data_IF_469649947611
#
_entry.id   IF_469649947611
#
_cell.length_a   1.000
_cell.length_b   1.000
_cell.length_c   1.000
_cell.angle_alpha   90.00
_cell.angle_beta   90.00
_cell.angle_gamma   90.00
#
_symmetry.space_group_name_H-M   'P 1'
#
loop_
_entity.id
_entity.type
_entity.pdbx_description
1 polymer ?
#
# COMPACT_ATOMS: atom_id res chain seq x y z
N UNK A 1 0.66 14.32 6.54
CA UNK A 1 -0.04 12.82 6.85
C UNK A 1 -0.04 12.66 5.33
N UNK A 2 -0.17 11.00 4.91
CA UNK A 2 0.01 10.66 4.12
C UNK A 2 -1.38 10.80 2.57
N UNK A 3 -1.39 10.95 1.45
CA UNK A 3 -2.64 10.59 0.67
C UNK A 3 -2.69 9.55 0.40
N UNK A 4 -3.66 9.33 0.47
CA UNK A 4 -4.55 7.40 0.35
C UNK A 4 -5.83 8.09 -0.78
N UNK A 5 -6.30 6.84 -1.25
CA UNK A 5 -7.48 6.82 -1.92
C UNK A 5 -8.42 7.29 -1.40
N UNK A 6 -8.71 6.99 -0.37
CA UNK A 6 -9.45 7.41 0.81
C UNK A 6 -8.98 8.24 2.13
N UNK A 7 -9.74 9.04 2.83
CA UNK A 7 -9.17 9.47 4.31
C UNK A 7 -9.04 8.21 5.35
N UNK A 8 -7.69 8.13 5.38
CA UNK A 8 -7.39 7.00 6.76
C UNK A 8 -7.45 7.41 7.92
N UNK A 9 -7.80 8.71 8.13
CA UNK A 9 -7.91 9.15 9.41
C UNK A 9 -10.04 8.63 9.51
N UNK A 10 -10.60 8.82 8.44
CA UNK A 10 -12.33 9.07 8.37
C UNK A 10 -12.51 7.37 8.77
N UNK A 11 -12.71 6.94 9.96
CA UNK A 11 -12.85 5.64 9.52
C UNK A 11 -14.49 5.31 9.49
N UNK A 12 -15.31 6.11 10.49
CA UNK A 12 -16.54 5.92 10.90
C UNK A 12 -17.53 6.36 9.37
N UNK A 13 -17.46 6.07 8.62
CA UNK A 13 -17.96 6.43 7.17
C UNK A 13 -19.74 5.50 6.95
N UNK A 14 -20.73 6.22 6.96
CA UNK A 14 -21.92 5.17 6.83
C UNK A 14 -22.18 5.71 5.07
N UNK A 15 -22.18 4.28 4.79
CA UNK A 15 -22.94 4.42 3.26
C UNK A 15 -24.36 4.81 2.86
N UNK A 16 -24.68 5.10 2.04
CA UNK A 16 -26.17 5.78 1.67
C UNK A 16 -27.27 5.01 1.98
N UNK A 17 -26.23 3.46 1.58
CA UNK A 17 -27.60 2.29 1.13
C UNK A 17 -27.70 1.43 2.46
N UNK A 18 -26.89 1.53 3.29
CA UNK A 18 -27.21 0.62 4.38
C UNK A 18 -28.37 -0.18 4.34
N UNK A 19 -29.10 0.49 4.68
CA UNK A 19 -30.67 0.89 5.29
C UNK A 19 -31.54 -0.23 4.08
N UNK A 20 -31.01 -0.50 2.60
CA UNK A 20 -31.47 -0.95 1.43
C UNK A 20 -31.05 -2.30 1.10
N UNK A 21 -29.95 -2.70 1.54
CA UNK A 21 -28.73 -3.69 1.50
C UNK A 21 -27.97 -4.46 2.82
N UNK A 22 -28.74 -4.96 3.41
CA UNK A 22 -28.42 -5.79 4.29
C UNK A 22 -27.10 -6.37 4.81
N UNK A 23 -26.49 -6.77 2.97
CA UNK A 23 -24.99 -7.68 3.01
C UNK A 23 -23.90 -6.18 2.75
N UNK A 24 -23.99 -4.89 2.43
CA UNK A 24 -23.50 -4.15 2.02
C UNK A 24 -23.58 -3.28 3.50
N UNK A 25 -24.42 -3.37 4.48
CA UNK A 25 -24.44 -3.01 5.94
C UNK A 25 -23.15 -3.70 6.43
N UNK A 26 -23.27 -5.20 6.64
CA UNK A 26 -22.91 -5.85 6.66
C UNK A 26 -21.35 -5.46 6.81
N UNK A 27 -20.72 -5.23 5.52
CA UNK A 27 -19.36 -5.35 4.78
C UNK A 27 -19.14 -3.63 5.41
N UNK A 28 -19.88 -2.62 5.05
CA UNK A 28 -19.46 -1.22 5.95
C UNK A 28 -19.27 -1.14 7.67
N UNK A 29 -19.99 -2.01 8.34
CA UNK A 29 -19.81 -2.99 9.80
C UNK A 29 -17.92 -3.01 9.62
N UNK A 30 -17.62 -3.97 8.78
CA UNK A 30 -16.92 -4.83 8.49
C UNK A 30 -15.48 -3.58 9.09
N UNK A 31 -15.69 -2.66 7.69
CA UNK A 31 -14.84 -1.81 7.49
C UNK A 31 -14.85 -0.82 8.71
N UNK A 32 -15.84 -0.38 9.47
CA UNK A 32 -15.69 0.12 10.49
C UNK A 32 -14.87 -0.16 11.87
N UNK A 33 -14.87 -1.12 11.93
CA UNK A 33 -14.37 -2.43 12.78
C UNK A 33 -12.75 -2.16 12.27
N UNK A 34 -12.20 -1.89 11.35
CA UNK A 34 -10.74 -1.56 11.10
C UNK A 34 -10.01 -0.25 11.02
N UNK A 35 -8.75 -0.10 11.27
CA UNK A 35 -7.98 1.16 12.01
C UNK A 35 -7.03 1.68 10.75
N UNK A 36 -7.46 1.90 9.77
CA UNK A 36 -6.31 2.41 8.54
C UNK A 36 -5.56 2.93 8.48
N UNK A 37 -5.48 4.19 9.61
CA UNK A 37 -4.38 4.89 10.08
C UNK A 37 -3.48 3.84 10.86
N UNK A 38 -3.99 3.33 11.65
CA UNK A 38 -2.74 1.83 12.59
C UNK A 38 -2.32 1.25 11.67
N UNK A 39 -3.20 0.33 10.73
CA UNK A 39 -2.30 -0.59 9.98
C UNK A 39 -1.48 0.44 9.54
N UNK A 40 -1.02 1.32 8.71
CA UNK A 40 -0.02 2.02 7.39
C UNK A 40 1.15 2.46 9.12
N UNK A 41 0.51 3.05 9.82
CA UNK A 41 1.65 3.56 10.64
C UNK A 41 2.37 2.34 11.40
N UNK A 42 1.85 1.41 12.01
CA UNK A 42 2.07 0.19 12.79
C UNK A 42 3.07 -0.94 11.17
N UNK A 43 2.95 -0.64 10.20
CA UNK A 43 3.71 -1.49 9.09
C UNK A 43 4.76 -0.58 8.91
N UNK A 44 4.68 0.22 9.07
CA UNK A 44 5.92 1.47 9.10
C UNK A 44 7.08 1.28 9.77
N UNK A 45 6.42 1.20 11.24
CA UNK A 45 7.31 1.12 12.18
C UNK A 45 7.95 -0.16 12.75
N UNK A 46 6.91 -1.10 12.33
CA UNK A 46 7.65 -2.83 12.12
C UNK A 46 9.11 -2.88 11.43
N UNK A 47 8.62 -2.36 10.29
CA UNK A 47 9.47 -2.62 9.09
C UNK A 47 10.35 -1.59 9.33
N UNK A 48 10.43 -0.39 9.79
CA UNK A 48 11.54 0.80 9.82
C UNK A 48 12.80 -0.14 11.44
N UNK A 49 11.97 -0.34 12.57
CA UNK A 49 12.59 -0.89 13.77
C UNK A 49 13.37 -2.38 12.68
N UNK A 50 12.45 -3.50 12.39
CA UNK A 50 13.48 -4.48 11.67
C UNK A 50 14.27 -4.38 10.67
N UNK A 51 14.38 -2.91 9.74
CA UNK A 51 15.51 -2.86 8.79
C UNK A 51 16.39 -2.49 9.50
N UNK A 52 16.21 -1.23 10.48
CA UNK A 52 17.24 -0.21 10.93
C UNK A 52 17.80 -2.07 11.80
N UNK A 53 17.45 -2.57 12.34
CA UNK A 53 18.35 -3.52 13.68
C UNK A 53 19.28 -4.90 12.29
N UNK A 54 18.68 -4.69 11.63
CA UNK A 54 19.83 -5.42 10.46
C UNK A 54 20.72 -4.95 9.74
N UNK A 55 20.42 -3.61 9.40
CA UNK A 55 21.42 -2.55 8.90
C UNK A 55 22.79 -2.33 9.74
N UNK A 56 22.09 -1.95 11.38
CA UNK A 56 23.37 -2.22 12.40
C UNK A 56 23.85 -3.40 12.48
N UNK A 57 22.82 -4.22 12.18
CA UNK A 57 24.09 -6.03 12.55
C UNK A 57 25.04 -5.93 10.96
N UNK A 58 24.60 -5.48 10.21
CA UNK A 58 25.46 -5.60 8.74
C UNK A 58 26.78 -4.41 9.06
N UNK A 59 26.33 -3.52 9.77
CA UNK A 59 27.49 -2.42 9.78
C UNK A 59 28.37 -3.01 11.20
N UNK A 60 27.98 -3.76 11.79
CA UNK A 60 28.93 -4.46 12.89
C UNK A 60 29.58 -5.38 12.78
N UNK A 61 29.87 -5.74 11.54
CA UNK A 61 30.40 -7.52 10.82
C UNK A 61 29.70 -8.42 11.26
N UNK A 62 28.36 -8.21 11.54
CA UNK A 62 27.48 -9.37 11.71
C UNK A 62 27.50 -9.89 12.77
N UNK A 63 27.67 -9.23 13.79
CA UNK A 63 27.63 -9.35 14.96
C UNK A 63 26.31 -8.74 15.69
N UNK A 64 25.66 -9.11 16.57
CA UNK A 64 24.42 -8.90 16.92
C UNK A 64 24.64 -7.65 17.81
N UNK A 65 23.86 -6.24 17.56
CA UNK A 65 24.32 -5.28 18.66
C UNK A 65 23.44 -5.45 19.72
N UNK A 66 24.38 -5.21 21.10
CA UNK A 66 24.23 -5.55 22.32
C UNK A 66 22.86 -4.80 22.95
N UNK A 67 22.47 -3.71 22.46
CA UNK A 67 21.08 -3.18 22.82
C UNK A 67 19.84 -3.34 21.92
N UNK A 68 20.01 -4.54 21.22
CA UNK A 68 18.93 -4.94 20.04
C UNK A 68 17.82 -6.03 20.79
N UNK A 69 16.43 -5.80 20.85
CA UNK A 69 15.21 -6.62 20.70
C UNK A 69 15.01 -8.07 20.43
N UNK A 70 16.31 -8.04 19.19
CA UNK A 70 15.95 -8.67 18.13
C UNK A 70 16.54 -10.21 18.72
N UNK A 71 16.04 -11.36 18.46
CA UNK A 71 17.07 -12.14 19.13
C UNK A 71 17.77 -13.12 17.98
N UNK A 72 17.17 -13.07 16.70
CA UNK A 72 17.32 -13.99 15.99
C UNK A 72 17.93 -13.05 14.40
N UNK A 73 19.19 -13.09 14.22
CA UNK A 73 19.52 -12.63 12.89
C UNK A 73 19.64 -13.49 11.49
N UNK A 74 19.30 -12.58 10.36
CA UNK A 74 19.57 -13.35 8.99
C UNK A 74 21.36 -14.00 8.70
N UNK A 75 20.91 -15.01 8.21
CA UNK A 75 22.29 -15.66 7.76
C UNK A 75 22.80 -14.78 6.55
N UNK A 76 21.68 -14.75 5.70
CA UNK A 76 21.68 -14.00 4.18
C UNK A 76 20.71 -12.77 4.12
N UNK A 77 21.37 -12.21 4.22
CA UNK A 77 21.03 -11.15 4.98
C UNK A 77 19.76 -10.50 3.80
N UNK A 78 20.43 -10.65 2.07
CA UNK A 78 20.17 -10.23 0.69
C UNK A 78 18.69 -11.15 0.24
N UNK A 79 19.02 -12.71 0.75
CA UNK A 79 17.90 -13.37 0.92
C UNK A 79 16.47 -13.22 1.67
N UNK A 80 16.78 -12.49 3.06
CA UNK A 80 15.95 -12.30 4.18
C UNK A 80 15.20 -11.22 3.53
N UNK A 81 15.87 -9.96 2.50
CA UNK A 81 15.40 -8.63 2.32
C UNK A 81 13.90 -9.13 1.24
N UNK A 82 14.77 -9.87 0.45
CA UNK A 82 14.28 -10.80 -0.96
C UNK A 82 12.57 -11.15 -0.61
N UNK A 83 12.72 -11.89 0.46
CA UNK A 83 11.77 -12.53 1.48
C UNK A 83 10.70 -11.81 1.96
N UNK A 84 11.22 -10.78 2.74
CA UNK A 84 10.72 -10.21 3.45
C UNK A 84 9.74 -8.85 3.04
N UNK A 85 10.85 -8.15 1.83
CA UNK A 85 9.81 -7.30 0.95
C UNK A 85 9.91 -7.26 -0.28
N UNK A 86 9.21 -8.50 -1.22
CA UNK A 86 9.54 -8.77 -2.08
C UNK A 86 9.31 -7.64 -3.20
N UNK A 87 8.55 -6.30 -3.16
CA UNK A 87 7.86 -5.69 -3.83
C UNK A 87 9.14 -4.72 -4.26
N UNK A 88 9.65 -4.20 -3.00
CA UNK A 88 10.27 -3.05 -2.27
C UNK A 88 12.02 -3.32 -3.34
N UNK A 89 12.45 -5.27 -2.54
CA UNK A 89 13.46 -5.22 -2.77
C UNK A 89 13.41 -5.51 -4.39
N UNK A 90 12.40 -5.91 -5.08
CA UNK A 90 12.53 -5.86 -6.63
C UNK A 90 13.08 -4.58 -7.17
N UNK A 91 12.93 -3.08 -6.65
CA UNK A 91 13.31 -1.96 -6.78
C UNK A 91 14.50 -1.05 -6.44
N UNK A 92 14.76 -1.48 -5.18
CA UNK A 92 15.84 -0.93 -4.22
C UNK A 92 16.62 -1.47 -3.46
N UNK A 93 17.69 -0.82 -2.76
CA UNK A 93 18.44 -1.34 -1.49
C UNK A 93 17.55 -1.13 -0.34
N UNK A 94 17.98 -1.65 0.75
CA UNK A 94 17.89 -2.13 2.30
C UNK A 94 18.12 -0.03 2.54
N UNK A 95 18.92 0.27 2.49
CA UNK A 95 19.18 2.16 2.69
C UNK A 95 18.32 2.40 1.96
N UNK A 96 17.87 2.45 0.83
CA UNK A 96 17.01 3.35 -0.10
C UNK A 96 15.53 3.05 0.80
N UNK A 97 14.96 2.10 1.27
CA UNK A 97 13.99 1.57 1.86
C UNK A 97 14.17 2.44 3.14
N UNK A 98 15.31 2.31 3.70
CA UNK A 98 15.15 2.89 5.12
C UNK A 98 14.85 4.26 5.50
N UNK A 99 16.04 4.96 4.35
CA UNK A 99 15.92 6.23 4.33
C UNK A 99 14.05 6.41 3.70
N UNK A 100 13.15 5.74 2.64
CA UNK A 100 11.95 6.06 2.54
C UNK A 100 11.21 5.84 3.46
N UNK A 101 11.48 4.43 4.36
CA UNK A 101 10.56 4.75 6.01
C UNK A 101 10.72 5.89 7.04
N UNK A 102 11.88 6.22 6.83
CA UNK A 102 12.31 7.75 7.54
C UNK A 102 11.03 9.01 7.21
N UNK A 103 11.31 9.28 5.82
CA UNK A 103 10.35 9.76 5.21
C UNK A 103 8.57 9.92 5.55
N UNK A 104 8.12 8.71 5.40
CA UNK A 104 6.69 8.44 5.31
C UNK A 104 6.38 8.46 6.72
N UNK A 105 7.65 7.89 7.95
CA UNK A 105 6.96 7.69 8.91
C UNK A 105 7.02 9.59 9.72
N UNK A 106 7.64 9.84 9.13
CA UNK A 106 7.66 11.86 9.38
C UNK A 106 6.61 12.24 8.84
N UNK A 107 6.59 12.10 7.72
CA UNK A 107 4.99 12.53 7.07
C UNK A 107 3.67 12.00 7.38
N UNK A 108 3.78 10.43 8.38
CA UNK A 108 2.43 10.23 8.98
C UNK A 108 2.07 11.08 10.27
N UNK A 109 3.38 11.28 11.28
CA UNK A 109 3.56 12.41 12.33
C UNK A 109 3.14 13.78 12.31
N UNK A 110 2.83 14.03 10.34
CA UNK A 110 2.52 15.63 10.63
C UNK A 110 0.78 15.88 10.15
N UNK A 111 0.37 16.32 11.19
CA UNK A 111 -0.68 16.54 11.45
C UNK A 111 -1.12 18.48 10.49
N UNK A 112 -0.20 18.55 9.53
CA UNK A 112 -0.27 20.21 9.35
C UNK A 112 -0.21 20.11 7.55
N UNK A 113 0.46 18.91 7.10
CA UNK A 113 0.61 19.16 5.75
C UNK A 113 -0.12 17.38 5.33
N UNK A 114 -0.66 17.35 3.88
CA UNK A 114 -0.71 16.62 3.17
C UNK A 114 0.59 16.00 2.19
N UNK A 115 0.35 15.03 1.82
CA UNK A 115 1.47 14.40 1.38
C UNK A 115 1.55 13.36 0.09
N UNK A 116 1.62 13.79 -1.11
CA UNK A 116 1.57 12.49 -1.99
C UNK A 116 2.42 11.90 -2.05
N UNK A 117 2.49 10.59 -2.93
CA UNK A 117 2.80 9.14 -2.67
C UNK A 117 3.71 8.87 -3.75
N UNK A 118 4.79 8.94 -4.09
CA UNK A 118 5.16 7.62 -5.35
C UNK A 118 4.83 6.66 -5.64
N UNK A 119 5.20 6.03 -6.94
CA UNK A 119 5.29 4.42 -7.23
C UNK A 119 6.43 3.88 -6.10
N UNK A 120 7.44 4.49 -6.13
CA UNK A 120 8.41 3.90 -4.66
C UNK A 120 7.92 3.80 -3.51
N UNK A 121 7.43 5.26 -2.93
CA UNK A 121 6.91 5.19 -1.59
C UNK A 121 5.45 4.23 -1.50
N UNK A 122 4.47 3.84 -2.95
CA UNK A 122 3.76 2.53 -2.78
C UNK A 122 4.04 1.38 -3.04
N UNK A 123 5.23 0.97 -2.95
CA UNK A 123 5.97 -0.74 -3.04
C UNK A 123 6.50 -0.57 -1.71
N UNK A 124 6.77 0.11 -1.08
CA UNK A 124 7.05 -0.23 0.77
C UNK A 124 6.20 0.22 1.37
N UNK A 125 5.19 0.83 1.06
CA UNK A 125 4.25 0.93 1.89
C UNK A 125 3.63 -0.30 1.84
N UNK A 126 3.14 -1.29 0.62
CA UNK A 126 2.79 -2.64 0.16
C UNK A 126 3.14 -3.51 0.93
N UNK A 127 4.54 -3.87 1.28
CA UNK A 127 4.87 -5.10 1.57
C UNK A 127 5.18 -4.43 2.90
N UNK A 128 4.98 -3.29 3.76
CA UNK A 128 5.04 -3.35 5.11
C UNK A 128 3.79 -3.57 5.59
N UNK A 129 2.74 -3.16 5.10
CA UNK A 129 1.59 -3.18 5.21
C UNK A 129 0.68 -4.48 5.53
N UNK A 130 1.32 -5.29 4.01
CA UNK A 130 1.21 -6.88 4.09
C UNK A 130 1.51 -7.60 5.20
N UNK A 131 2.64 -7.48 5.38
CA UNK A 131 3.53 -7.78 6.61
C UNK A 131 3.58 -7.78 7.65
N UNK A 132 2.82 -6.24 8.09
CA UNK A 132 1.89 -6.08 9.64
C UNK A 132 0.45 -6.84 9.73
N UNK A 133 0.12 -6.82 8.78
CA UNK A 133 -1.41 -7.41 8.74
C UNK A 133 -1.25 -9.31 8.31
N UNK A 134 -0.39 -9.74 7.87
CA UNK A 134 0.42 -11.25 8.56
C UNK A 134 0.46 -11.91 10.14
N UNK A 135 1.44 -10.98 11.02
CA UNK A 135 1.27 -10.50 12.02
C UNK A 135 0.44 -10.48 12.99
N UNK A 136 -0.41 -9.40 12.72
CA UNK A 136 -2.01 -9.04 13.05
C UNK A 136 -2.39 -10.29 13.57
N UNK A 137 -3.01 -11.18 12.04
CA UNK A 137 -4.10 -11.44 11.96
C UNK A 137 -3.90 -13.46 12.45
N UNK A 138 -2.15 -13.64 12.34
CA UNK A 138 -1.62 -14.62 13.11
C UNK A 138 -1.80 -14.73 14.43
N UNK A 139 -1.82 -13.40 15.40
CA UNK A 139 -1.57 -13.13 16.57
C UNK A 139 -3.46 -13.44 17.09
N UNK A 140 -3.93 -12.47 16.00
CA UNK A 140 -5.31 -12.75 16.11
C UNK A 140 -5.90 -14.23 16.23
N UNK A 141 -5.50 -15.29 15.72
CA UNK A 141 -5.63 -17.13 15.70
C UNK A 141 -4.97 -17.56 17.16
N UNK A 142 -4.19 -17.04 17.13
CA UNK A 142 -3.33 -17.63 18.80
C UNK A 142 -3.71 -16.83 19.76
N UNK A 143 -4.40 -15.94 20.01
CA UNK A 143 -5.83 -15.52 21.07
C UNK A 143 -5.58 -13.94 21.46
N UNK A 144 -6.70 -13.26 21.49
CA UNK A 144 -6.86 -12.23 21.65
C UNK A 144 -5.82 -11.36 22.60
N UNK A 145 -5.05 -12.22 23.55
CA UNK A 145 -4.36 -11.56 24.38
C UNK A 145 -2.60 -11.08 23.95
N UNK A 146 -2.45 -11.93 22.91
CA UNK A 146 -1.51 -11.30 22.06
C UNK A 146 -1.83 -10.17 21.02
N UNK A 147 -2.75 -10.39 20.29
CA UNK A 147 -3.17 -8.81 19.68
C UNK A 147 -3.43 -7.75 20.29
N UNK A 148 -3.42 -7.70 21.46
CA UNK A 148 -3.52 -6.60 21.86
C UNK A 148 -2.69 -5.51 21.94
N UNK A 149 -1.48 -6.04 21.70
CA UNK A 149 -0.14 -5.44 21.77
C UNK A 149 -0.12 -4.57 19.82
N UNK A 150 -0.93 -5.41 19.12
CA UNK A 150 -1.01 -4.41 17.59
C UNK A 150 -2.19 -4.50 17.48
N UNK A 151 -2.97 -3.24 17.75
CA UNK A 151 -4.11 -2.70 17.45
C UNK A 151 -4.66 -2.13 15.42
N UNK A 152 -4.68 -2.98 14.93
CA UNK A 152 -5.03 -2.80 13.53
C UNK A 152 -6.66 -2.94 13.85
N UNK A 153 -7.37 -3.54 14.13
CA UNK A 153 -8.84 -3.42 14.34
C UNK A 153 -9.71 -3.69 15.75
N UNK A 154 -10.83 -3.64 15.86
CA UNK A 154 -11.26 -4.55 16.57
C UNK A 154 -11.98 -6.12 16.28
N UNK A 155 -10.78 -6.71 17.07
CA UNK A 155 -11.09 -8.12 17.19
C UNK A 155 -11.10 -8.93 15.56
N UNK A 156 -11.13 -8.19 14.69
CA UNK A 156 -11.64 -9.11 13.55
C UNK A 156 -10.02 -8.83 12.54
N UNK A 157 -9.53 -10.28 11.88
CA UNK A 157 -8.56 -10.16 11.03
C UNK A 157 -9.09 -8.87 9.94
N UNK A 158 -8.07 -8.89 9.41
CA UNK A 158 -7.85 -7.46 8.28
C UNK A 158 -7.41 -8.36 7.09
N UNK A 159 -8.45 -7.72 6.30
CA UNK A 159 -8.59 -8.28 4.95
C UNK A 159 -7.37 -7.63 4.05
N UNK A 160 -6.14 -8.01 3.76
CA UNK A 160 -5.46 -7.27 3.10
C UNK A 160 -5.46 -6.76 1.42
N UNK A 161 -6.38 -7.68 0.59
CA UNK A 161 -6.76 -7.42 -0.62
C UNK A 161 -7.73 -6.33 -1.08
N UNK A 162 -8.66 -6.43 0.32
CA UNK A 162 -9.86 -5.67 0.30
C UNK A 162 -9.36 -4.26 1.10
N UNK A 163 -8.50 -3.77 1.86
CA UNK A 163 -7.86 -2.70 2.30
C UNK A 163 -7.20 -2.13 1.89
N UNK A 164 -6.17 -2.71 0.39
CA UNK A 164 -5.63 -1.47 -0.91
C UNK A 164 -6.65 -1.95 -1.78
N UNK A 165 -7.47 -2.39 -1.95
CA UNK A 165 -8.64 -2.19 -3.27
C UNK A 165 -9.07 -0.72 -2.47
N UNK A 166 -9.16 -0.25 -1.21
CA UNK A 166 -10.09 0.82 -0.42
C UNK A 166 -9.25 1.93 -0.43
N UNK A 167 -7.97 1.50 -0.30
CA UNK A 167 -6.91 3.17 0.39
C UNK A 167 -5.69 2.99 -0.98
N UNK A 168 -5.56 2.11 -1.83
CA UNK A 168 -4.30 2.33 -2.60
C UNK A 168 -4.80 3.14 -3.92
N UNK A 169 -3.94 4.45 -4.53
CA UNK A 169 -4.06 4.92 -4.99
C UNK A 169 -4.26 4.44 -6.34
N UNK A 170 -3.08 3.55 -6.85
CA UNK A 170 -2.82 2.69 -7.93
C UNK A 170 -2.17 1.85 -7.34
N UNK A 171 -1.82 0.80 -8.43
CA UNK A 171 -0.38 -0.76 -8.28
C UNK A 171 0.69 -0.26 -9.49
N UNK A 172 0.37 1.01 -10.43
CA UNK A 172 1.29 0.96 -11.28
C UNK A 172 2.97 0.35 -11.30
N UNK A 173 3.09 0.20 -9.74
CA UNK A 173 5.00 -0.21 -9.44
C UNK A 173 4.66 -2.01 -9.89
N UNK A 174 3.48 -2.67 -9.60
CA UNK A 174 3.58 -3.92 -10.13
C UNK A 174 3.17 -4.28 -12.23
N UNK A 175 3.50 -3.11 -12.86
CA UNK A 175 3.33 -2.86 -13.76
C UNK A 175 4.20 -3.92 -14.63
N UNK A 176 4.19 -4.84 -15.51
CA UNK A 176 5.29 -6.05 -15.90
C UNK A 176 5.12 -7.25 -14.77
N UNK A 177 4.76 -6.98 -14.13
CA UNK A 177 5.20 -8.00 -12.95
C UNK A 177 3.54 -8.78 -12.48
N UNK A 178 3.72 -9.91 -12.08
CA UNK A 178 2.91 -10.86 -11.40
C UNK A 178 2.03 -10.30 -10.54
N UNK A 179 0.93 -9.87 -10.03
CA UNK A 179 0.09 -9.71 -8.83
C UNK A 179 0.14 -10.66 -8.02
N UNK A 180 0.32 -10.71 -6.90
CA UNK A 180 -0.03 -11.58 -5.96
C UNK A 180 -1.44 -12.12 -5.59
N UNK A 181 -2.15 -10.80 -5.34
CA UNK A 181 -3.38 -11.08 -5.18
C UNK A 181 -4.46 -10.26 -6.24
N UNK A 182 -5.82 -10.51 -6.62
CA UNK A 182 -7.03 -10.41 -7.48
C UNK A 182 -7.02 -8.77 -7.39
N UNK A 183 -6.09 -7.88 -7.36
CA UNK A 183 -6.80 -6.55 -7.25
C UNK A 183 -7.07 -5.94 -8.37
N UNK A 184 -8.58 -6.28 -7.90
CA UNK A 184 -9.04 -6.40 -10.15
C UNK A 184 -9.67 -4.67 -10.15
N UNK A 185 -9.81 -3.54 -9.04
CA UNK A 185 -9.68 -2.49 -9.35
C UNK A 185 -8.46 -1.65 -9.93
N UNK A 186 -7.08 -2.07 -9.05
CA UNK A 186 -6.20 -1.10 -9.30
C UNK A 186 -5.72 -1.81 -10.72
N UNK A 187 -5.58 -2.82 -11.12
CA UNK A 187 -4.97 -3.95 -12.27
C UNK A 187 -5.30 -3.24 -12.85
N UNK A 188 -7.07 -3.25 -13.62
CA UNK A 188 -7.58 -2.95 -14.62
C UNK A 188 -6.77 -1.93 -16.00
N UNK A 189 -6.27 -0.57 -15.14
CA UNK A 189 -5.69 0.20 -15.61
C UNK A 189 -4.01 -0.45 -16.46
N UNK A 190 -3.12 -1.51 -15.48
CA UNK A 190 -2.40 -1.85 -15.27
C UNK A 190 -2.53 -3.01 -16.53
N UNK A 191 -3.35 -3.18 -16.51
CA UNK A 191 -3.72 -4.60 -18.10
C UNK A 191 -3.38 -3.86 -19.21
N UNK A 192 -4.40 -2.75 -19.37
CA UNK A 192 -4.76 -2.10 -20.24
C UNK A 192 -3.14 -1.19 -20.60
N UNK A 193 -2.27 -1.04 -20.01
CA UNK A 193 -0.86 0.01 -20.38
C UNK A 193 0.28 -1.33 -20.46
N UNK A 194 -0.32 -2.56 -19.71
CA UNK A 194 0.80 -3.83 -20.31
C UNK A 194 -0.02 -4.15 -21.63
N UNK A 195 -0.81 -4.51 -22.17
CA UNK A 195 -1.16 -4.94 -23.48
C UNK A 195 -0.63 -3.79 -24.15
N UNK A 196 -0.84 -2.53 -24.26
CA UNK A 196 -0.20 -1.38 -24.69
C UNK A 196 1.33 -1.91 -25.13
N UNK A 197 1.94 -2.15 -23.77
CA UNK A 197 3.71 -2.72 -24.13
C UNK A 197 4.00 -3.64 -24.65
N UNK A 198 3.24 -4.64 -24.90
CA UNK A 198 3.48 -5.85 -25.01
C UNK A 198 3.16 -5.52 -26.63
N UNK A 199 1.80 -4.79 -26.92
CA UNK A 199 1.77 -5.05 -28.23
C UNK A 199 3.18 -4.25 -28.91
N UNK A 200 3.04 -2.84 -28.68
CA UNK A 200 4.45 -2.15 -28.85
C UNK A 200 5.77 -2.90 -29.25
N UNK A 201 6.07 -3.64 -28.25
CA UNK A 201 7.37 -4.51 -27.85
C UNK A 201 6.95 -5.84 -28.99
N UNK A 202 5.73 -6.50 -29.40
CA UNK A 202 5.56 -7.22 -30.29
C UNK A 202 5.85 -6.60 -31.91
N UNK A 203 6.16 -5.36 -32.54
CA UNK A 203 6.20 -5.00 -33.06
C UNK A 203 8.30 -4.37 -33.17
N UNK A 204 8.74 -4.83 -32.46
CA UNK A 204 10.46 -5.04 -32.40
C UNK A 204 10.35 -3.59 -31.68
N UNK A 205 9.85 -2.76 -31.27
CA UNK A 205 10.52 -1.56 -30.80
C UNK A 205 10.98 -2.46 -29.21
N UNK A 206 12.52 -0.97 -28.99
CA UNK A 206 13.02 -1.15 -27.84
C UNK A 206 12.45 -1.06 -26.21
N UNK A 207 12.44 -2.14 -25.72
CA UNK A 207 11.82 -1.68 -23.94
C UNK A 207 11.50 -0.20 -23.59
N UNK A 208 12.56 -0.06 -22.82
CA UNK A 208 13.12 1.24 -23.04
C UNK A 208 12.48 3.12 -23.64
N UNK A 209 12.10 2.64 -25.05
CA UNK A 209 11.27 2.99 -25.62
C UNK A 209 9.99 2.96 -25.88
N UNK A 210 9.71 1.90 -25.71
CA UNK A 210 8.13 1.57 -25.40
C UNK A 210 7.44 1.93 -23.54
N UNK A 211 8.28 2.13 -22.75
CA UNK A 211 7.69 2.52 -21.67
C UNK A 211 7.93 4.02 -21.76
N UNK A 212 8.35 4.75 -22.09
CA UNK A 212 8.40 6.12 -22.66
C UNK A 212 7.43 6.27 -23.65
N UNK A 213 6.93 5.80 -24.28
CA UNK A 213 5.56 5.77 -25.23
C UNK A 213 4.56 5.62 -24.51
N UNK A 214 4.41 4.73 -23.43
CA UNK A 214 3.38 4.13 -22.37
C UNK A 214 3.17 4.98 -21.81
N UNK A 215 4.22 6.14 -20.76
CA UNK A 215 4.31 7.11 -20.02
C UNK A 215 3.67 8.52 -20.75
N UNK A 216 4.00 8.77 -22.21
CA UNK A 216 3.33 9.96 -22.60
C UNK A 216 1.96 9.56 -22.78
N UNK A 217 1.47 8.27 -23.12
CA UNK A 217 -0.20 8.19 -23.86
C UNK A 217 -0.47 7.77 -22.77
N UNK A 218 -0.27 7.10 -21.52
CA UNK A 218 -0.97 6.90 -19.85
C UNK A 218 -1.17 7.88 -19.29
N UNK A 219 0.23 9.02 -18.90
CA UNK A 219 0.29 9.68 -17.90
C UNK A 219 0.55 9.01 -16.66
N UNK A 220 1.83 7.92 -16.73
CA UNK A 220 1.59 7.46 -15.16
C UNK A 220 1.97 8.27 -13.99
N UNK A 221 1.74 7.31 -12.88
CA UNK A 221 2.18 8.39 -12.17
C UNK A 221 3.59 8.17 -11.56
N UNK A 222 3.75 9.59 -10.83
CA UNK A 222 4.97 10.08 -10.20
C UNK A 222 5.54 9.18 -9.91
N UNK A 223 7.33 8.73 -10.55
CA UNK A 223 7.92 7.51 -9.82
C UNK A 223 7.77 6.43 -10.80
N UNK A 224 6.66 5.96 -11.25
CA UNK A 224 6.83 4.61 -12.07
C UNK A 224 7.67 4.42 -13.65
N UNK A 225 7.87 5.60 -14.27
CA UNK A 225 8.78 5.61 -14.98
C UNK A 225 9.83 4.84 -14.77
N UNK A 226 10.12 6.16 -14.18
CA UNK A 226 11.95 5.49 -13.10
C UNK A 226 12.48 4.58 -12.57
N UNK A 227 10.79 4.00 -11.73
CA UNK A 227 11.03 2.94 -11.34
C UNK A 227 10.92 1.38 -12.32
N UNK A 228 10.09 1.60 -13.26
CA UNK A 228 10.64 0.92 -14.07
C UNK A 228 11.34 0.56 -15.31
N UNK A 229 12.46 1.83 -15.47
CA UNK A 229 13.19 1.74 -15.82
C UNK A 229 14.55 1.31 -15.21
N UNK A 230 14.22 0.85 -13.77
CA UNK A 230 15.35 0.42 -12.64
C UNK A 230 16.45 1.65 -12.47
N UNK A 231 15.94 2.60 -12.77
CA UNK A 231 16.86 4.25 -12.40
C UNK A 231 16.85 4.33 -10.73
N UNK A 232 18.56 4.57 -10.49
CA UNK A 232 18.66 4.99 -9.45
C UNK A 232 17.80 5.41 -8.09
N UNK A 233 17.51 5.39 -6.82
CA UNK A 233 17.31 6.16 -6.35
C UNK A 233 17.55 7.50 -6.03
N UNK A 234 16.97 9.12 -6.44
CA UNK A 234 17.50 10.43 -5.81
C UNK A 234 16.77 10.98 -5.10
N UNK A 235 17.50 11.85 -3.89
CA UNK A 235 16.25 13.01 -3.46
C UNK A 235 15.31 13.19 -4.00
N UNK A 236 15.19 13.79 -5.00
CA UNK A 236 14.32 14.41 -5.93
C UNK A 236 13.11 13.28 -5.91
N UNK A 237 13.63 11.79 -6.13
CA UNK A 237 12.50 10.39 -6.32
C UNK A 237 11.87 10.07 -5.21
N UNK A 238 12.68 10.53 -3.91
CA UNK A 238 12.23 10.36 -2.67
C UNK A 238 11.53 11.18 -2.18
N UNK A 239 11.52 12.32 -2.47
CA UNK A 239 10.71 13.68 -2.26
C UNK A 239 9.36 13.42 -2.07
N UNK A 240 8.54 13.63 -1.44
CA UNK A 240 6.88 13.25 -0.69
C UNK A 240 6.70 15.17 -1.97
N UNK A 241 5.56 15.17 -2.26
CA UNK A 241 4.82 16.05 -3.01
C UNK A 241 4.23 16.84 -1.59
N UNK A 242 4.49 17.83 -0.98
CA UNK A 242 3.58 18.30 -0.02
C UNK A 242 2.20 19.26 -0.35
N UNK A 243 0.84 18.94 -0.27
CA UNK A 243 0.02 19.61 -0.68
C UNK A 243 -0.51 20.69 0.57
N UNK A 244 -1.29 21.77 0.76
CA UNK A 244 -1.90 22.60 1.81
C UNK A 244 -2.85 22.19 2.07
N UNK A 245 -3.16 21.88 3.87
CA UNK A 245 -4.25 21.57 4.14
C UNK A 245 -5.32 21.84 3.96
N UNK A 246 -5.71 23.42 3.07
CA UNK A 246 -6.84 23.98 2.86
C UNK A 246 -7.04 23.42 1.60
N UNK A 247 -6.58 23.05 0.44
CA UNK A 247 -6.80 22.28 -0.34
C UNK A 247 -7.53 20.75 -0.01
N UNK A 248 -7.78 20.69 0.82
CA UNK A 248 -8.63 18.88 1.08
C UNK A 248 -8.97 17.97 0.29
N UNK A 249 -7.82 17.41 -0.54
CA UNK A 249 -8.12 16.59 -1.71
C UNK A 249 -9.18 15.23 -1.36
N UNK A 250 -10.03 15.30 -0.46
CA UNK A 250 -10.37 14.05 0.28
C UNK A 250 -12.16 15.08 -0.09
N UNK A 251 -12.15 15.92 -0.33
CA UNK A 251 -13.61 16.70 -0.30
C UNK A 251 -14.25 16.46 -1.62
N UNK A 252 -13.78 15.85 -2.86
CA UNK A 252 -14.42 15.32 -3.37
C UNK A 252 -15.05 14.22 -3.40
N UNK A 253 -13.98 13.29 -2.60
CA UNK A 253 -14.86 12.20 -2.39
C UNK A 253 -16.11 11.52 -1.95
N UNK A 254 -16.37 13.02 -1.36
CA UNK A 254 -17.97 13.20 -0.81
C UNK A 254 -19.12 13.81 -1.72
N UNK A 255 -18.75 14.12 -2.69
CA UNK A 255 -19.54 14.91 -3.57
C UNK A 255 -20.05 13.40 -4.82
N UNK A 256 -21.14 13.59 -5.05
CA UNK A 256 -21.65 12.85 -6.22
C UNK A 256 -20.90 12.82 -7.21
N UNK A 257 -20.72 11.77 -8.51
CA UNK A 257 -20.33 12.12 -9.93
C UNK A 257 -21.44 12.01 -10.45
N UNK A 258 -20.47 13.16 -11.80
CA UNK A 258 -21.92 13.06 -12.55
C UNK A 258 -22.80 12.21 -13.61
N UNK A 259 -23.72 12.44 -12.92
CA UNK A 259 -24.94 11.48 -13.06
C UNK A 259 -25.30 9.90 -12.51
N UNK A 260 -24.16 10.20 -11.27
CA UNK A 260 -24.67 8.98 -10.08
C UNK A 260 -25.22 10.02 -8.92
N UNK A 261 -26.16 8.85 -8.27
CA UNK A 261 -26.79 9.45 -6.82
C UNK A 261 -25.97 9.13 -5.94
N UNK A 262 -24.97 8.24 -6.06
CA UNK A 262 -24.03 8.02 -5.09
C UNK A 262 -22.90 8.92 -5.11
N UNK A 263 -21.87 9.73 -3.94
CA UNK A 263 -20.48 10.21 -4.06
C UNK A 263 -19.70 9.19 -4.11
N UNK A 264 -18.39 9.67 -4.60
CA UNK A 264 -17.49 8.43 -4.84
C UNK A 264 -16.86 7.55 -3.97
N UNK A 265 -17.12 8.40 -2.67
CA UNK A 265 -16.81 7.19 -1.89
C UNK A 265 -17.57 6.15 -1.48
N UNK A 266 -18.93 6.19 -1.74
CA UNK A 266 -20.00 5.45 -1.62
C UNK A 266 -19.87 4.29 -2.85
N UNK A 267 -19.61 4.92 -3.98
CA UNK A 267 -19.68 4.20 -5.27
C UNK A 267 -18.40 3.26 -5.04
N UNK A 268 -17.29 3.42 -4.45
CA UNK A 268 -16.03 2.45 -4.42
C UNK A 268 -16.12 1.47 -3.49
N UNK A 269 -16.90 1.69 -2.29
CA UNK A 269 -17.60 0.86 -1.23
C UNK A 269 -18.51 -0.16 -1.55
N UNK A 270 -18.99 0.28 -2.84
CA UNK A 270 -20.17 -1.07 -3.29
C UNK A 270 -19.45 -1.28 -4.42
N UNK A 271 -18.80 -1.07 -5.03
CA UNK A 271 -18.30 -1.22 -5.98
C UNK A 271 -17.17 -2.49 -5.25
N UNK A 272 -15.93 -2.50 -4.36
CA UNK A 272 -15.40 -3.47 -3.62
C UNK A 272 -16.42 -4.51 -2.75
N UNK A 273 -17.31 -4.06 -2.31
CA UNK A 273 -18.01 -4.84 -1.59
C UNK A 273 -18.39 -5.91 -2.78
N UNK A 274 -18.86 -5.96 -4.38
CA UNK A 274 -19.44 -6.75 -4.66
C UNK A 274 -18.22 -7.40 -5.86
N UNK A 275 -16.96 -7.28 -5.57
CA UNK A 275 -16.01 -7.80 -5.91
C UNK A 275 -15.51 -8.75 -5.09
N UNK A 276 -16.03 -8.52 -3.69
CA UNK A 276 -15.24 -8.91 -2.73
C UNK A 276 -16.63 -10.12 -1.70
N UNK A 277 -17.84 -9.94 -2.65
CA UNK A 277 -18.74 -11.23 -2.28
C UNK A 277 -18.54 -12.16 -2.86
N UNK A 278 -17.51 -12.44 -3.54
CA UNK A 278 -16.92 -13.72 -3.79
C UNK A 278 -15.87 -14.60 -3.00
N UNK A 279 -15.43 -13.50 -2.31
CA UNK A 279 -14.53 -14.08 -1.35
C UNK A 279 -15.27 -14.77 0.28
N UNK A 280 -15.91 -13.67 0.66
CA UNK A 280 -16.97 -14.07 1.76
C UNK A 280 -17.63 -15.18 1.71
N UNK A 281 -17.90 -15.92 0.63
CA UNK A 281 -18.65 -17.26 0.74
C UNK A 281 -17.42 -18.80 0.41
N UNK A 282 -15.95 -18.73 0.82
CA UNK A 282 -15.59 -19.09 0.93
C UNK A 282 -14.92 -19.36 2.33
N UNK A 283 -15.22 -18.67 3.34
CA UNK A 283 -14.62 -19.07 4.66
C UNK A 283 -15.98 -19.70 5.65
N UNK A 284 -15.85 -20.87 4.80
CA UNK A 284 -16.82 -21.81 6.12
C UNK A 284 -15.92 -22.87 5.95
#
# INVERSE_FOLDING_TARGET
MLIFAKDIRKRDHVHAREEFDPKLREYMEYQRKLFPYTIIRGGLDFAYKELDDILRYVDNDHQPPPDVSRQDFPADVSQWFNQRFPWTAAFMTMEDMHGLLVRLIGAMDSFRTLEKLTAWHLAVLYDTTHNIVEIYNGALKDGLEISRDIHLSVGVPVAFEDFINNHWPHLEFMLLSKPDYSHTKLLERNFVIEDYVKAQMGDGLHPLEVLKMADEKFQFNRGTLELLRRDEITPELAELETLKIEDDPFDALYLPQNGNELSVVDSDYERNYRDAGSFLNQSN
#
